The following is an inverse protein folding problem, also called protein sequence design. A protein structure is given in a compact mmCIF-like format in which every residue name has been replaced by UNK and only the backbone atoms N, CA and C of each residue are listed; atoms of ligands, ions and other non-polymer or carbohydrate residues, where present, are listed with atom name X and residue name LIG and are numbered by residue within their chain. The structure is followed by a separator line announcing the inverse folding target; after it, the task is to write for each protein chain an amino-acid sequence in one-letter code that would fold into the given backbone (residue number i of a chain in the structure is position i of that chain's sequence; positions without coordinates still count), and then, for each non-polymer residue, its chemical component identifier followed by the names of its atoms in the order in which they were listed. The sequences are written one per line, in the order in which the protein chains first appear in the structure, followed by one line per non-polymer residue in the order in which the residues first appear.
data_IF_597376009304
#
_entry.id   IF_597376009304
#
_cell.length_a   1.000
_cell.length_b   1.000
_cell.length_c   1.000
_cell.angle_alpha   90.00
_cell.angle_beta   90.00
_cell.angle_gamma   90.00
#
_symmetry.space_group_name_H-M   'P 1'
#
loop_
_entity.id
_entity.type
_entity.pdbx_description
1 polymer ?
#
# COMPACT_ATOMS: atom_id res chain seq x y z
N UNK A 1 -2.03 -8.96 16.40
CA UNK A 1 -1.82 -8.64 15.59
C UNK A 1 -1.70 -8.91 14.22
N UNK A 2 -1.25 -10.10 13.71
CA UNK A 2 -1.40 -11.07 12.95
C UNK A 2 -3.09 -11.49 12.21
N UNK A 3 -3.69 -11.74 13.08
CA UNK A 3 -4.92 -12.77 13.48
C UNK A 3 -5.76 -11.58 13.15
N UNK A 4 -5.56 -10.04 13.96
CA UNK A 4 -6.38 -9.26 13.97
C UNK A 4 -6.59 -8.32 12.06
N UNK A 5 -5.23 -8.38 11.73
CA UNK A 5 -5.03 -7.84 9.99
C UNK A 5 -5.85 -8.91 9.05
N UNK A 6 -5.59 -10.10 9.21
CA UNK A 6 -5.93 -11.71 8.06
C UNK A 6 -7.71 -11.05 8.46
N UNK A 7 -8.19 -10.94 9.77
CA UNK A 7 -9.85 -11.04 9.81
C UNK A 7 -10.28 -9.66 8.77
N UNK A 8 -9.70 -8.52 9.32
CA UNK A 8 -9.93 -7.44 8.56
C UNK A 8 -9.75 -7.85 7.02
N UNK A 9 -8.74 -8.02 6.81
CA UNK A 9 -8.38 -8.78 5.37
C UNK A 9 -9.60 -9.32 4.61
N UNK A 10 -9.99 -10.22 5.20
CA UNK A 10 -10.92 -11.68 4.99
C UNK A 10 -11.89 -10.88 4.63
N UNK A 11 -12.28 -9.89 5.96
CA UNK A 11 -14.07 -9.58 5.80
C UNK A 11 -14.04 -8.52 4.71
N UNK A 12 -13.31 -7.87 3.78
CA UNK A 12 -13.25 -6.30 3.40
C UNK A 12 -12.45 -6.86 1.77
N UNK A 13 -11.63 -7.52 1.66
CA UNK A 13 -10.65 -7.84 0.39
C UNK A 13 -9.90 -9.17 0.47
N UNK A 14 -10.90 -10.23 0.32
CA UNK A 14 -10.31 -11.69 0.48
C UNK A 14 -9.19 -12.04 -0.37
N UNK A 15 -9.14 -11.45 -1.37
CA UNK A 15 -8.30 -11.71 -2.62
C UNK A 15 -7.01 -10.99 -2.35
N UNK A 16 -6.89 -10.20 -1.69
CA UNK A 16 -5.23 -9.11 -0.86
C UNK A 16 -4.73 -10.85 -0.28
N UNK A 17 -5.46 -11.53 0.78
CA UNK A 17 -4.67 -12.30 1.30
C UNK A 17 -4.15 -13.78 0.45
N UNK A 18 -4.71 -13.64 -0.74
CA UNK A 18 -3.97 -14.81 -1.67
C UNK A 18 -2.96 -14.18 -1.99
N UNK A 19 -2.69 -12.80 -2.79
CA UNK A 19 -1.78 -11.94 -3.06
C UNK A 19 -0.30 -11.85 -1.87
N UNK A 20 -1.03 -11.69 -0.91
CA UNK A 20 0.32 -11.80 0.33
C UNK A 20 0.67 -13.06 0.00
N UNK A 21 0.24 -13.81 0.56
CA UNK A 21 0.66 -15.48 0.27
C UNK A 21 1.42 -15.79 -1.08
N UNK A 22 1.22 -15.26 -1.91
CA UNK A 22 1.97 -15.34 -3.77
C UNK A 22 3.71 -14.56 -3.49
N UNK A 23 3.60 -13.00 -2.66
CA UNK A 23 4.13 -12.16 -2.73
C UNK A 23 5.06 -12.99 -1.68
N UNK A 24 4.87 -13.26 -0.41
CA UNK A 24 5.37 -14.23 0.84
C UNK A 24 6.45 -15.72 -0.37
N UNK A 25 5.73 -16.51 -0.74
CA UNK A 25 6.28 -17.75 -1.57
C UNK A 25 7.43 -16.92 -2.96
N UNK A 26 7.00 -16.01 -3.54
CA UNK A 26 8.15 -15.58 -3.90
C UNK A 26 9.00 -14.52 -3.43
N UNK A 27 8.91 -14.45 -1.86
CA UNK A 27 10.02 -14.31 -1.45
C UNK A 27 11.21 -15.29 -0.84
N UNK A 28 10.57 -16.43 -0.82
CA UNK A 28 11.34 -17.99 -1.44
C UNK A 28 12.39 -18.05 -2.44
N UNK A 29 12.51 -17.33 -3.55
CA UNK A 29 13.49 -17.93 -4.28
C UNK A 29 14.53 -16.89 -3.73
N UNK A 30 15.83 -17.15 -4.30
CA UNK A 30 16.96 -16.87 -4.44
C UNK A 30 17.36 -15.91 -5.59
N UNK A 31 16.23 -15.20 -5.76
CA UNK A 31 16.60 -14.26 -7.63
C UNK A 31 15.63 -12.82 -7.25
N UNK A 32 16.41 -12.54 -7.31
CA UNK A 32 16.47 -10.80 -7.33
C UNK A 32 15.11 -10.11 -8.10
N UNK A 33 14.69 -11.09 -9.28
CA UNK A 33 13.79 -10.15 -10.43
C UNK A 33 12.03 -10.85 -9.68
N UNK A 34 12.34 -12.08 -8.61
CA UNK A 34 11.23 -12.52 -7.94
C UNK A 34 10.95 -11.13 -6.95
N UNK A 35 11.80 -10.57 -6.30
CA UNK A 35 11.75 -9.73 -5.17
C UNK A 35 11.17 -8.33 -5.66
N UNK A 36 11.68 -8.02 -6.80
CA UNK A 36 11.34 -7.13 -7.57
C UNK A 36 9.35 -6.64 -7.49
N UNK A 37 9.25 -8.25 -8.24
CA UNK A 37 8.25 -8.80 -8.84
C UNK A 37 7.09 -8.71 -7.20
N UNK A 38 7.66 -9.01 -6.16
CA UNK A 38 7.14 -8.68 -4.87
C UNK A 38 6.65 -7.36 -4.33
N UNK A 39 7.44 -6.90 -4.70
CA UNK A 39 7.57 -5.02 -3.95
C UNK A 39 6.30 -4.68 -5.28
N UNK A 40 6.97 -4.55 -6.80
CA UNK A 40 5.91 -4.04 -7.50
C UNK A 40 3.80 -5.02 -7.12
N UNK A 41 3.84 -6.20 -7.06
CA UNK A 41 2.74 -6.54 -6.58
C UNK A 41 2.16 -6.05 -5.12
N UNK A 42 2.88 -5.54 -3.78
CA UNK A 42 2.60 -4.76 -2.99
C UNK A 42 2.17 -3.72 -3.35
N UNK A 43 2.64 -3.19 -4.01
CA UNK A 43 2.30 -1.06 -4.68
C UNK A 43 0.87 -1.63 -5.43
N UNK A 44 -0.01 -3.36 -6.60
CA UNK A 44 -0.76 -3.10 -6.76
C UNK A 44 -1.98 -3.44 -5.92
N UNK A 45 -1.45 -4.02 -4.52
CA UNK A 45 -2.36 -4.18 -3.52
C UNK A 45 -2.81 -2.95 -2.88
N UNK A 46 -1.92 -1.94 -2.59
CA UNK A 46 -2.62 -0.45 -1.91
C UNK A 46 -3.24 -0.29 -2.97
N UNK A 47 -2.98 -0.06 -4.23
CA UNK A 47 -3.93 0.19 -4.88
C UNK A 47 -5.09 0.06 -5.54
N UNK A 48 -5.38 -1.63 -5.26
CA UNK A 48 -6.89 -2.09 -5.17
C UNK A 48 -7.82 -1.51 -4.24
N UNK A 49 -6.41 -1.68 -2.81
CA UNK A 49 -7.59 -1.36 -2.12
C UNK A 49 -8.05 0.02 -1.77
N UNK A 50 -7.46 1.11 -2.65
CA UNK A 50 -7.84 2.13 -2.79
C UNK A 50 -8.94 1.89 -3.68
N UNK A 51 -8.94 1.21 -4.34
CA UNK A 51 -9.91 1.08 -5.70
C UNK A 51 -11.41 1.02 -4.63
N UNK A 52 -11.20 -0.02 -4.10
CA UNK A 52 -12.45 -0.62 -2.90
C UNK A 52 -12.96 0.75 -2.20
N UNK A 53 -11.80 1.14 -1.10
CA UNK A 53 -12.62 2.12 -0.65
C UNK A 53 -12.98 3.30 -1.02
N UNK A 54 -11.95 3.75 -2.04
CA UNK A 54 -12.40 5.35 -2.82
C UNK A 54 -12.02 5.05 -4.22
N UNK A 55 -13.08 5.06 -4.91
CA UNK A 55 -12.64 4.81 -6.11
C UNK A 55 -12.37 5.94 -6.77
N UNK A 56 -11.65 5.92 -8.12
CA UNK A 56 -11.26 6.91 -8.87
C UNK A 56 -12.13 7.88 -9.34
N UNK A 57 -11.64 9.16 -9.03
CA UNK A 57 -12.92 10.43 -9.47
C UNK A 57 -11.64 11.19 -10.74
N UNK A 58 -12.59 11.59 -12.13
CA UNK A 58 -11.95 12.40 -12.82
C UNK A 58 -11.46 13.60 -12.57
N UNK A 59 -12.46 14.73 -11.51
CA UNK A 59 -12.29 15.92 -11.16
C UNK A 59 -11.61 15.74 -9.67
N UNK A 60 -10.78 16.85 -9.60
CA UNK A 60 -10.35 16.76 -7.65
C UNK A 60 -11.30 17.23 -7.11
N UNK A 61 -10.87 16.88 -5.58
CA UNK A 61 -11.85 17.45 -4.69
C UNK A 61 -11.17 18.40 -3.93
N UNK A 62 -12.42 19.10 -3.17
CA UNK A 62 -11.82 20.14 -2.67
C UNK A 62 -11.78 19.73 -1.02
N UNK A 63 -10.44 20.21 -0.35
CA UNK A 63 -10.44 19.63 1.00
C UNK A 63 -9.62 20.76 1.92
N UNK A 64 -10.26 21.47 2.57
CA UNK A 64 -9.68 22.66 3.67
C UNK A 64 -9.09 23.64 2.58
N UNK A 65 -9.82 24.02 1.59
CA UNK A 65 -9.42 25.24 0.60
C UNK A 65 -8.71 24.60 -0.65
N UNK A 66 -7.99 23.07 -0.41
CA UNK A 66 -7.14 23.30 -1.41
C UNK A 66 -7.63 21.87 -2.71
N UNK A 67 -7.93 22.01 -3.93
CA UNK A 67 -8.15 21.33 -4.75
C UNK A 67 -7.01 20.03 -4.59
N UNK A 68 -7.46 18.72 -4.55
CA UNK A 68 -6.76 17.26 -4.27
C UNK A 68 -7.08 16.66 -5.31
N UNK A 69 -6.17 16.27 -6.27
CA UNK A 69 -6.71 15.12 -7.09
C UNK A 69 -6.43 13.30 -6.95
N UNK A 70 -7.75 12.89 -6.90
CA UNK A 70 -8.03 11.29 -6.79
C UNK A 70 -8.62 10.57 -7.99
N UNK A 71 -7.37 10.70 -9.01
CA UNK A 71 -7.44 9.82 -10.04
C UNK A 71 -7.16 8.79 -9.86
N UNK A 72 -6.54 7.66 -10.64
CA UNK A 72 -6.41 6.46 -10.80
C UNK A 72 -5.21 6.41 -10.35
N UNK A 73 -3.95 6.90 -10.80
CA UNK A 73 -3.04 7.44 -9.96
C UNK A 73 -2.59 7.57 -8.41
N UNK A 74 -3.80 8.37 -8.15
CA UNK A 74 -3.77 8.80 -7.07
C UNK A 74 -4.41 8.32 -5.53
N UNK A 75 -4.47 6.50 -5.78
CA UNK A 75 -4.39 5.55 -5.00
C UNK A 75 -4.18 6.23 -3.33
N UNK A 76 -3.11 6.95 -3.36
CA UNK A 76 -2.21 6.95 -2.08
C UNK A 76 -2.91 8.04 -1.16
N UNK A 77 -3.60 9.36 -2.09
CA UNK A 77 -4.14 10.63 -1.87
C UNK A 77 -5.73 10.04 -1.67
N UNK A 78 -6.57 9.10 -2.39
CA UNK A 78 -7.76 8.63 -2.42
C UNK A 78 -7.67 7.49 -0.91
N UNK A 79 -6.75 6.58 -0.38
CA UNK A 79 -6.62 6.48 0.29
C UNK A 79 -6.21 7.83 1.91
N UNK A 80 -5.94 8.38 1.92
CA UNK A 80 -5.62 9.58 3.03
C UNK A 80 -6.93 10.15 3.24
N UNK A 81 -7.77 10.47 2.10
CA UNK A 81 -8.97 10.91 2.05
C UNK A 81 -10.37 9.68 2.43
N UNK A 82 -10.40 8.79 2.10
CA UNK A 82 -10.79 7.42 3.14
C UNK A 82 -10.48 7.49 4.66
N UNK A 83 -9.12 7.55 4.97
CA UNK A 83 -8.81 7.89 6.64
C UNK A 83 -9.30 8.80 7.29
N UNK A 84 -9.59 10.05 6.69
CA UNK A 84 -9.49 11.26 7.15
C UNK A 84 -11.25 11.26 7.52
N UNK A 85 -12.09 10.18 6.66
CA UNK A 85 -13.52 10.11 6.30
C UNK A 85 -13.95 9.17 7.22
N UNK A 86 -13.01 8.52 7.73
CA UNK A 86 -13.50 7.39 8.90
C UNK A 86 -13.18 7.69 10.05
N UNK A 87 -12.26 8.05 10.88
CA UNK A 87 -11.17 8.00 12.36
C UNK A 87 -12.55 9.98 12.59
N UNK A 88 -12.46 9.81 13.68
CA UNK A 88 -12.81 10.83 14.56
C UNK A 88 -11.62 11.44 15.33
N UNK A 89 -10.15 10.52 15.33
CA UNK A 89 -9.46 10.35 16.80
C UNK A 89 -7.81 11.32 15.47
N UNK A 90 -7.86 12.52 15.50
CA UNK A 90 -7.06 12.99 14.71
C UNK A 90 -5.45 12.40 14.98
N UNK A 91 -5.05 11.96 15.97
CA UNK A 91 -3.38 11.59 15.82
C UNK A 91 -3.70 10.06 15.42
N UNK A 92 -4.57 8.93 15.57
CA UNK A 92 -4.91 7.99 14.41
C UNK A 92 -4.85 8.27 12.88
N UNK A 93 -5.57 8.97 12.48
CA UNK A 93 -5.41 9.71 10.92
C UNK A 93 -4.13 9.97 10.33
N UNK A 94 -3.69 10.83 11.67
CA UNK A 94 -2.10 11.31 11.60
C UNK A 94 -1.11 10.49 11.00
N UNK A 95 -1.19 9.32 12.09
CA UNK A 95 -0.07 8.38 12.65
C UNK A 95 -0.21 7.08 10.99
N UNK A 96 -1.16 6.95 10.89
CA UNK A 96 -1.92 6.12 9.75
C UNK A 96 -1.21 6.34 8.49
N UNK A 97 -2.05 7.66 8.21
CA UNK A 97 -1.48 8.62 6.95
C UNK A 97 -0.08 8.77 6.46
N UNK A 98 0.70 8.94 7.45
CA UNK A 98 1.87 8.99 7.71
C UNK A 98 2.74 7.93 7.23
N UNK A 99 2.40 6.86 8.06
CA UNK A 99 2.97 5.57 7.66
C UNK A 99 2.28 5.48 6.16
N UNK A 100 1.53 4.90 5.49
CA UNK A 100 0.86 5.02 4.13
C UNK A 100 1.76 6.08 3.43
N UNK A 101 2.00 6.99 3.58
CA UNK A 101 2.76 8.12 2.87
C UNK A 101 4.36 7.17 2.87
N UNK A 102 5.03 7.20 3.56
CA UNK A 102 6.49 6.84 4.01
C UNK A 102 6.74 5.44 3.13
N UNK A 103 5.64 4.49 3.61
CA UNK A 103 5.84 3.19 2.41
C UNK A 103 5.83 3.08 1.02
N UNK A 104 4.56 3.70 0.24
CA UNK A 104 4.14 4.13 -1.09
C UNK A 104 5.54 5.58 -1.77
N UNK A 105 6.30 6.13 -0.90
CA UNK A 105 7.28 6.89 -1.48
C UNK A 105 8.57 5.79 -1.71
N UNK A 106 8.48 4.78 -0.26
CA UNK A 106 9.95 3.73 -0.22
C UNK A 106 9.43 3.01 -1.15
N UNK A 107 8.17 2.17 -1.40
CA UNK A 107 7.89 1.18 -2.57
C UNK A 107 8.55 2.20 -3.94
N UNK A 108 7.92 3.29 -4.10
CA UNK A 108 7.99 4.10 -5.74
C UNK A 108 9.27 4.61 -5.70
N UNK A 109 10.81 4.54 -5.00
CA UNK A 109 12.16 4.97 -4.74
C UNK A 109 12.79 3.95 -5.32
N UNK A 110 12.08 2.19 -4.99
CA UNK A 110 12.84 1.27 -5.29
C UNK A 110 12.17 0.76 -6.65
N UNK A 111 11.05 0.99 -7.19
CA UNK A 111 10.41 0.71 -8.52
C UNK A 111 11.22 2.00 -9.24
N UNK A 112 11.80 3.09 -9.20
CA UNK A 112 12.02 3.76 -10.07
C UNK A 112 13.97 3.45 -10.32
N UNK A 113 14.42 3.09 -9.20
CA UNK A 113 15.70 2.19 -9.00
C UNK A 113 15.84 0.88 -9.88
N UNK A 114 14.86 -0.42 -9.78
CA UNK A 114 14.60 -1.14 -10.53
C UNK A 114 14.75 -0.74 -12.15
N UNK A 115 14.14 -0.01 -12.66
CA UNK A 115 13.12 0.49 -13.94
C UNK A 115 14.77 1.48 -14.73
N UNK A 116 15.39 2.12 -13.88
CA UNK A 116 16.56 3.15 -14.48
C UNK A 116 17.64 2.31 -15.08
N UNK A 117 17.32 0.72 -14.86
CA UNK A 117 18.56 -0.28 -15.33
C UNK A 117 19.88 0.13 -14.35
N UNK A 118 19.80 0.91 -12.91
CA UNK A 118 20.99 0.71 -12.36
C UNK A 118 21.04 -0.73 -11.66
N UNK A 119 21.96 -1.42 -11.92
CA UNK A 119 22.07 -2.52 -10.48
C UNK A 119 21.24 -2.46 -9.42
N UNK A 120 20.83 -1.85 -9.04
CA UNK A 120 20.27 -1.84 -7.83
C UNK A 120 18.90 -3.02 -7.37
N UNK A 121 19.72 -3.75 -7.24
CA UNK A 121 19.01 -5.61 -7.07
C UNK A 121 18.46 -5.14 -5.48
N UNK A 122 17.23 -5.26 -6.23
CA UNK A 122 16.62 -5.02 -4.21
C UNK A 122 16.48 -6.37 -3.50
N UNK A 123 17.05 -5.62 -2.69
CA UNK A 123 17.68 -6.77 -1.85
C UNK A 123 16.73 -7.91 -0.85
N UNK A 124 16.61 -9.05 -0.56
CA UNK A 124 15.60 -10.38 0.23
C UNK A 124 15.23 -9.14 1.37
N UNK A 125 16.30 -8.68 2.31
CA UNK A 125 16.10 -8.03 3.01
C UNK A 125 14.86 -6.56 2.80
N UNK A 126 14.92 -5.65 1.70
CA UNK A 126 14.20 -4.98 1.46
C UNK A 126 13.31 -5.33 1.23
N UNK A 127 12.61 -6.28 0.11
CA UNK A 127 11.81 -7.15 -0.06
C UNK A 127 10.35 -7.41 1.15
N UNK A 128 11.20 -8.32 1.77
CA UNK A 128 10.59 -8.67 3.05
C UNK A 128 10.33 -7.38 4.02
N UNK A 129 11.18 -6.50 4.42
CA UNK A 129 10.44 -5.69 4.52
C UNK A 129 9.15 -4.72 4.34
N UNK A 130 9.50 -3.98 3.12
CA UNK A 130 8.01 -3.68 2.18
C UNK A 130 6.73 -4.52 2.32
N UNK A 131 7.05 -6.01 2.32
CA UNK A 131 5.69 -6.50 2.43
C UNK A 131 5.16 -6.75 3.63
N UNK A 132 6.32 -6.59 4.67
CA UNK A 132 5.62 -6.57 6.20
C UNK A 132 4.95 -5.48 6.58
N UNK A 133 5.54 -4.40 5.90
CA UNK A 133 4.83 -3.07 5.82
C UNK A 133 3.67 -2.59 5.36
N UNK A 134 3.52 -3.58 3.69
CA UNK A 134 2.22 -2.92 3.22
C UNK A 134 1.07 -3.89 3.58
N UNK A 135 1.60 -5.19 4.14
CA UNK A 135 0.49 -5.76 5.15
C UNK A 135 0.41 -5.20 6.47
N UNK A 136 0.72 -4.63 7.48
CA UNK A 136 0.05 -3.74 8.20
C UNK A 136 -0.12 -2.54 8.47
N UNK A 137 -0.04 -1.58 7.47
CA UNK A 137 -0.75 -0.53 6.73
C UNK A 137 -2.26 -1.32 6.04
N UNK A 138 -2.45 -2.01 5.55
CA UNK A 138 -3.59 -2.14 4.94
C UNK A 138 -4.37 -2.47 5.85
N UNK A 139 -3.37 -3.34 7.03
CA UNK A 139 -4.71 -3.85 8.42
C UNK A 139 -4.87 -2.71 9.05
N UNK A 140 -4.09 -1.65 8.79
CA UNK A 140 -4.42 -0.60 9.70
C UNK A 140 -5.43 0.09 9.03
N UNK A 141 -5.26 0.47 8.11
CA UNK A 141 -6.50 1.44 7.05
C UNK A 141 -7.76 0.77 7.36
N UNK A 142 -8.05 -0.46 7.04
CA UNK A 142 -9.07 -1.82 7.25
C UNK A 142 -9.68 -1.74 8.23
N UNK A 143 -8.88 -1.16 9.89
CA UNK A 143 -9.49 -1.28 10.59
C UNK A 143 -9.95 0.01 11.60
N UNK A 144 -9.91 0.96 10.59
CA UNK A 144 -10.78 2.59 10.98
C UNK A 144 -12.14 2.51 10.17
#
# INVERSE_FOLDING_TARGET
MRLSVDTALKDIYPEAVQKFISVYENLKSDDDENWANAVLTCRRIIKEVADSLFPPLAEPIEVSGKLIKVGEDQYINRLIQYIESKSSCGKIKSDVGSYLKFISETLDNVHEAANKGAHTEVTLQEAERYIIYTYLVIGDVLSL
#
